data_IF_063207046395
#
_entry.id   IF_063207046395
#
_cell.length_a   1.000
_cell.length_b   1.000
_cell.length_c   1.000
_cell.angle_alpha   90.00
_cell.angle_beta   90.00
_cell.angle_gamma   90.00
#
_symmetry.space_group_name_H-M   'P 1'
#
loop_
_entity.id
_entity.type
_entity.pdbx_description
1 polymer ?
#
# COMPACT_ATOMS: atom_id res chain seq x y z
N UNK A 1 -12.91 -4.41 23.11
CA UNK A 1 -11.06 -3.61 23.62
C UNK A 1 -10.61 -3.70 22.11
N UNK A 2 -10.09 -2.40 21.47
CA UNK A 2 -8.94 -2.96 20.45
C UNK A 2 -8.01 -3.83 20.90
N UNK A 3 -7.49 -4.54 20.12
CA UNK A 3 -6.48 -5.69 19.78
C UNK A 3 -5.58 -5.63 19.06
N UNK A 4 -6.23 -5.00 18.09
CA UNK A 4 -5.13 -4.61 16.38
C UNK A 4 -4.97 -3.25 16.15
N UNK A 5 -4.54 -1.94 15.63
CA UNK A 5 -3.96 -1.19 15.15
C UNK A 5 -4.13 -1.49 13.13
N UNK A 6 -4.37 -1.15 12.31
CA UNK A 6 -3.57 -2.12 10.69
C UNK A 6 -4.14 -0.70 9.94
N UNK A 7 -2.68 -0.43 9.42
CA UNK A 7 -2.78 0.90 8.45
C UNK A 7 -2.62 0.06 7.13
N UNK A 8 -2.93 0.70 6.04
CA UNK A 8 -2.41 0.83 4.88
C UNK A 8 -1.10 1.73 4.64
N UNK A 9 -0.37 1.55 3.55
CA UNK A 9 1.18 1.90 3.06
C UNK A 9 0.76 3.04 2.40
N UNK A 10 0.69 2.89 1.06
CA UNK A 10 0.89 3.74 -0.07
C UNK A 10 -0.26 5.21 -0.02
N UNK A 11 -0.04 6.19 0.12
CA UNK A 11 -1.03 7.03 0.51
C UNK A 11 -1.45 7.17 1.95
N UNK A 12 -1.03 6.35 2.79
CA UNK A 12 -1.04 6.31 4.26
C UNK A 12 -0.25 6.72 4.99
N UNK A 13 1.13 5.58 4.99
CA UNK A 13 2.37 6.08 5.83
C UNK A 13 2.83 6.75 4.86
N UNK A 14 3.53 6.45 3.83
CA UNK A 14 4.61 6.31 2.51
C UNK A 14 3.77 7.33 1.49
N UNK A 15 4.35 7.89 1.03
CA UNK A 15 3.67 8.67 -0.26
C UNK A 15 3.88 8.03 -1.77
N UNK A 16 3.04 7.98 -2.82
CA UNK A 16 3.20 6.91 -3.46
C UNK A 16 4.36 6.92 -4.75
N UNK A 17 5.22 8.14 -4.94
CA UNK A 17 5.76 9.02 -5.84
C UNK A 17 6.75 8.02 -6.01
N UNK A 18 7.66 6.95 -4.67
CA UNK A 18 8.32 5.86 -5.43
C UNK A 18 7.26 4.42 -5.93
N UNK A 19 6.22 4.20 -6.30
CA UNK A 19 5.45 3.15 -6.99
C UNK A 19 5.40 3.86 -8.20
N UNK A 20 4.86 5.20 -8.30
CA UNK A 20 4.54 6.01 -9.69
C UNK A 20 5.73 6.16 -10.22
N UNK A 21 7.12 6.30 -9.97
CA UNK A 21 8.08 6.43 -10.58
C UNK A 21 8.53 5.07 -11.41
N UNK A 22 8.37 4.00 -10.08
CA UNK A 22 9.24 2.61 -10.89
C UNK A 22 7.86 1.97 -11.88
N UNK A 23 6.91 2.41 -12.02
CA UNK A 23 5.83 2.18 -13.10
C UNK A 23 5.62 2.97 -14.23
N UNK A 24 5.53 4.32 -13.67
CA UNK A 24 5.60 5.42 -15.06
C UNK A 24 7.01 6.08 -15.77
N UNK A 25 8.19 5.66 -14.87
CA UNK A 25 9.58 6.14 -15.20
C UNK A 25 10.12 4.44 -15.78
N UNK A 26 10.63 3.64 -14.90
CA UNK A 26 11.69 3.07 -14.77
C UNK A 26 11.31 1.64 -15.64
N UNK A 27 10.10 1.27 -15.92
CA UNK A 27 9.89 0.18 -16.42
C UNK A 27 9.70 0.62 -18.44
N UNK A 28 9.70 1.90 -18.39
CA UNK A 28 9.00 2.98 -19.74
C UNK A 28 10.32 2.66 -20.38
N UNK A 29 11.23 3.37 -19.23
CA UNK A 29 13.09 3.89 -19.81
C UNK A 29 13.57 2.45 -19.66
N UNK A 30 13.43 1.49 -19.46
CA UNK A 30 13.61 -0.26 -19.52
C UNK A 30 13.46 -0.72 -21.06
N UNK A 31 12.30 -0.64 -21.29
CA UNK A 31 11.89 -0.40 -22.47
C UNK A 31 11.83 -0.08 -23.87
N UNK A 32 12.35 1.00 -23.68
CA UNK A 32 12.77 2.34 -24.75
C UNK A 32 14.63 1.64 -24.73
N UNK A 33 15.21 1.89 -23.80
CA UNK A 33 16.67 1.37 -23.97
C UNK A 33 17.12 -0.13 -25.11
N UNK A 34 15.64 -1.08 -24.69
CA UNK A 34 15.72 -2.61 -24.98
C UNK A 34 15.54 -2.26 -26.51
N UNK A 35 14.34 -1.46 -26.95
CA UNK A 35 13.73 -1.74 -28.00
C UNK A 35 14.38 -0.18 -29.44
N UNK A 36 15.21 0.49 -28.78
CA UNK A 36 15.46 1.71 -29.75
C UNK A 36 14.55 2.88 -29.72
N UNK A 37 13.23 3.07 -29.13
CA UNK A 37 12.39 3.83 -28.95
C UNK A 37 12.24 4.85 -28.53
N UNK A 38 12.14 6.19 -28.98
CA UNK A 38 12.24 7.22 -27.94
C UNK A 38 11.27 6.94 -26.86
N UNK A 39 11.73 7.65 -25.04
CA UNK A 39 10.95 7.42 -23.97
C UNK A 39 9.29 7.58 -24.53
N UNK A 40 9.02 8.52 -24.88
CA UNK A 40 7.55 9.16 -24.80
C UNK A 40 6.64 7.81 -25.46
N UNK A 41 7.34 7.27 -26.80
CA UNK A 41 6.82 6.18 -27.64
C UNK A 41 6.60 4.88 -26.80
N UNK A 42 7.65 4.89 -25.72
CA UNK A 42 7.66 3.33 -25.27
C UNK A 42 7.08 3.36 -23.78
N UNK A 43 7.03 5.07 -23.53
CA UNK A 43 5.93 5.01 -22.29
C UNK A 43 4.40 4.97 -22.64
N UNK A 44 3.87 5.39 -23.53
CA UNK A 44 2.92 5.15 -24.01
C UNK A 44 2.60 3.42 -24.27
N UNK A 45 3.39 3.08 -25.04
CA UNK A 45 2.91 1.42 -25.47
C UNK A 45 2.76 0.85 -24.32
N UNK A 46 3.70 0.78 -23.38
CA UNK A 46 3.29 0.15 -21.90
C UNK A 46 2.81 0.79 -21.14
N UNK A 47 2.06 1.56 -21.26
CA UNK A 47 0.86 1.83 -20.63
C UNK A 47 -0.54 1.90 -21.02
N UNK A 48 0.07 1.63 -22.38
CA UNK A 48 -1.13 0.76 -23.20
C UNK A 48 -1.17 -0.88 -23.08
N UNK A 49 -0.32 -1.28 -22.17
CA UNK A 49 -0.82 -2.90 -22.19
C UNK A 49 -0.68 -2.81 -20.36
N UNK A 50 -0.24 -2.04 -19.90
CA UNK A 50 -1.14 -2.34 -18.61
C UNK A 50 -2.43 -1.92 -18.41
N UNK A 51 -2.90 -1.57 -19.58
CA UNK A 51 -4.39 -0.64 -19.46
C UNK A 51 -5.37 -1.92 -19.93
N UNK A 52 -4.45 -2.64 -20.76
CA UNK A 52 -5.38 -3.92 -21.59
C UNK A 52 -5.39 -5.47 -20.18
N UNK A 53 -4.02 -5.02 -19.97
CA UNK A 53 -4.45 -5.93 -18.40
C UNK A 53 -5.45 -5.57 -17.23
N UNK A 54 -5.45 -4.13 -17.04
CA UNK A 54 -6.37 -3.39 -16.00
C UNK A 54 -6.17 -3.94 -14.52
N UNK A 55 -6.67 -2.97 -13.66
CA UNK A 55 -6.71 -3.14 -12.28
C UNK A 55 -7.17 -4.19 -11.74
N UNK A 56 -8.23 -4.70 -12.43
CA UNK A 56 -9.21 -6.01 -12.14
C UNK A 56 -7.77 -7.13 -11.92
N UNK A 57 -6.76 -7.39 -12.76
CA UNK A 57 -6.19 -8.47 -12.81
C UNK A 57 -5.28 -8.10 -11.92
N UNK A 58 -4.46 -9.24 -11.35
CA UNK A 58 -3.29 -9.90 -10.15
C UNK A 58 -1.57 -9.27 -11.15
N UNK A 59 -1.74 -9.33 -12.05
CA UNK A 59 -0.71 -9.41 -13.20
C UNK A 59 -0.58 -7.80 -13.09
N UNK A 60 -1.22 -6.72 -12.79
CA UNK A 60 -1.35 -5.60 -13.11
C UNK A 60 -0.54 -4.88 -11.32
N UNK A 61 -0.25 -5.71 -10.66
CA UNK A 61 0.15 -5.36 -9.37
C UNK A 61 1.88 -6.54 -9.39
N UNK A 62 1.91 -7.57 -10.53
CA UNK A 62 3.07 -7.95 -10.21
C UNK A 62 4.32 -7.42 -10.73
N UNK A 63 5.65 -6.97 -10.46
CA UNK A 63 6.43 -6.52 -11.51
C UNK A 63 6.94 -7.40 -12.20
N UNK A 64 7.30 -8.84 -11.53
CA UNK A 64 7.98 -9.49 -12.23
C UNK A 64 7.12 -10.34 -13.67
N UNK A 65 5.93 -10.04 -13.56
CA UNK A 65 5.17 -10.38 -14.79
C UNK A 65 5.59 -9.25 -15.56
N UNK A 66 5.60 -7.69 -15.83
CA UNK A 66 6.14 -7.29 -16.62
C UNK A 66 7.17 -7.25 -17.00
N UNK A 67 8.28 -7.39 -16.13
CA UNK A 67 9.63 -8.16 -16.87
C UNK A 67 9.65 -8.98 -17.70
N UNK A 68 8.70 -10.02 -17.32
CA UNK A 68 8.80 -11.29 -18.09
C UNK A 68 7.97 -10.69 -19.26
N UNK A 69 7.06 -9.97 -19.39
CA UNK A 69 6.12 -10.10 -20.54
C UNK A 69 6.93 -8.59 -21.75
N UNK A 70 7.29 -7.93 -21.26
CA UNK A 70 8.53 -7.10 -21.88
C UNK A 70 9.69 -7.15 -22.02
N UNK A 71 10.01 -8.90 -21.76
CA UNK A 71 11.31 -9.17 -21.58
C UNK A 71 12.55 -8.49 -21.41
N UNK A 72 12.63 -7.84 -20.27
CA UNK A 72 13.81 -7.21 -20.06
C UNK A 72 14.54 -7.95 -19.08
N UNK A 73 15.79 -7.16 -19.80
CA UNK A 73 17.31 -8.51 -19.09
C UNK A 73 17.87 -7.89 -17.70
N UNK A 74 17.57 -6.81 -17.73
CA UNK A 74 17.55 -5.99 -16.12
C UNK A 74 17.31 -6.92 -14.56
N UNK A 75 17.27 -6.53 -13.80
CA UNK A 75 16.91 -7.04 -12.38
C UNK A 75 15.72 -6.21 -12.13
N UNK A 76 14.46 -6.84 -11.75
CA UNK A 76 13.55 -5.69 -11.43
C UNK A 76 14.09 -4.92 -10.13
N UNK A 77 14.89 -6.21 -9.39
CA UNK A 77 15.26 -5.25 -7.92
C UNK A 77 16.54 -3.96 -8.11
N UNK A 78 17.14 -4.22 -9.12
CA UNK A 78 18.46 -3.08 -10.09
C UNK A 78 17.26 -1.67 -10.18
N UNK A 79 15.93 -1.76 -10.61
CA UNK A 79 15.28 -0.96 -11.55
C UNK A 79 14.98 -0.16 -10.28
N UNK A 80 14.28 -1.23 -9.07
CA UNK A 80 13.41 -0.41 -7.84
C UNK A 80 14.61 0.30 -7.07
N UNK A 81 15.84 -0.27 -6.75
CA UNK A 81 16.87 0.71 -6.78
C UNK A 81 17.21 1.83 -7.02
N UNK A 82 17.08 2.10 -8.08
CA UNK A 82 17.03 3.49 -9.00
C UNK A 82 16.62 4.39 -8.01
N UNK A 83 15.42 4.00 -7.93
CA UNK A 83 14.13 4.99 -7.49
C UNK A 83 14.11 4.86 -5.70
N UNK A 84 14.73 4.12 -4.83
CA UNK A 84 14.88 4.33 -3.41
C UNK A 84 14.74 5.94 -3.08
N UNK A 85 15.34 6.71 -3.38
CA UNK A 85 15.21 8.04 -3.15
C UNK A 85 14.02 9.10 -3.31
N UNK A 86 13.17 7.90 -3.95
CA UNK A 86 11.55 8.53 -3.99
C UNK A 86 11.04 8.09 -2.61
N UNK A 87 11.19 7.24 -1.71
CA UNK A 87 10.56 6.58 -1.05
C UNK A 87 10.61 7.97 0.39
N UNK A 88 9.10 8.52 0.33
CA UNK A 88 9.07 9.37 1.10
C UNK A 88 8.08 9.38 2.68
N UNK A 89 8.42 9.08 3.77
CA UNK A 89 7.50 8.70 4.85
C UNK A 89 7.02 10.46 4.98
N UNK A 90 5.78 10.21 5.67
CA UNK A 90 4.78 11.41 5.78
C UNK A 90 5.27 11.52 7.26
N UNK A 91 5.53 12.85 7.77
CA UNK A 91 6.24 13.59 8.86
C UNK A 91 5.45 13.51 10.43
N UNK A 92 4.20 13.00 10.59
CA UNK A 92 3.56 12.65 11.37
C UNK A 92 3.26 10.79 11.73
N UNK A 93 4.43 10.25 10.74
CA UNK A 93 4.04 8.66 10.72
C UNK A 93 4.72 7.85 12.22
N UNK A 94 6.00 8.54 11.52
CA UNK A 94 7.43 7.62 12.70
C UNK A 94 7.00 7.45 14.34
N UNK A 95 6.31 9.02 14.54
CA UNK A 95 6.34 9.41 16.00
C UNK A 95 5.14 8.78 16.40
N UNK A 96 3.84 8.92 16.20
CA UNK A 96 2.49 7.60 15.81
C UNK A 96 2.59 6.19 15.91
N UNK A 97 3.45 5.66 15.14
CA UNK A 97 3.40 4.17 15.60
C UNK A 97 4.16 4.34 16.51
N UNK A 98 5.66 4.71 16.79
CA UNK A 98 6.07 4.46 17.96
C UNK A 98 5.27 4.83 19.33
N UNK A 99 4.71 5.79 19.05
CA UNK A 99 3.60 5.89 20.33
C UNK A 99 2.05 4.84 20.49
N UNK A 100 2.00 3.83 19.33
CA UNK A 100 0.83 3.53 18.96
C UNK A 100 1.25 1.54 19.80
N UNK A 101 2.23 1.67 18.98
CA UNK A 101 2.87 0.23 19.45
C UNK A 101 3.31 -0.44 20.96
N UNK A 102 3.52 0.83 21.29
CA UNK A 102 3.54 0.64 23.20
C UNK A 102 1.98 -0.08 23.86
N UNK A 103 0.87 0.52 23.05
CA UNK A 103 -0.73 0.00 23.36
C UNK A 103 -1.42 -1.19 22.55
N UNK A 104 -1.12 -1.01 21.09
CA UNK A 104 -1.53 -2.42 20.60
C UNK A 104 -0.83 -2.94 19.36
N UNK A 105 -0.76 -4.08 19.25
CA UNK A 105 0.30 -4.73 18.23
C UNK A 105 -0.30 -4.01 17.12
N UNK A 106 0.97 -3.22 15.79
CA UNK A 106 0.52 -2.60 14.47
C UNK A 106 0.72 -3.66 13.53
N UNK A 107 -0.16 -3.54 12.56
CA UNK A 107 -0.54 -4.53 11.38
C UNK A 107 -0.50 -3.66 10.01
N UNK A 108 0.36 -4.07 9.31
CA UNK A 108 0.31 -3.29 7.92
C UNK A 108 -0.60 -4.18 6.98
N UNK A 109 -1.37 -3.70 6.36
CA UNK A 109 -2.71 -4.23 4.86
C UNK A 109 -2.59 -3.44 3.90
N UNK A 110 -1.95 -3.92 2.67
CA UNK A 110 -1.59 -3.13 1.51
C UNK A 110 -2.32 -3.47 0.27
N UNK A 111 -2.58 -3.19 -0.86
CA UNK A 111 -2.59 -3.95 -1.96
C UNK A 111 -1.19 -4.11 -2.45
N UNK A 112 0.16 -3.17 -2.35
CA UNK A 112 1.13 -3.52 -2.97
C UNK A 112 1.67 -4.97 -2.73
N UNK A 113 2.36 -5.43 -4.09
CA UNK A 113 3.21 -6.82 -3.85
C UNK A 113 4.27 -6.59 -3.19
N UNK A 114 4.60 -7.62 -2.44
CA UNK A 114 5.58 -7.79 -1.28
C UNK A 114 6.98 -7.43 -1.89
N UNK A 115 7.30 -7.14 -3.17
CA UNK A 115 8.15 -6.62 -3.54
C UNK A 115 8.51 -5.32 -3.62
N UNK A 116 7.37 -4.00 -3.32
CA UNK A 116 7.49 -3.17 -3.27
C UNK A 116 7.02 -2.72 -1.63
N UNK A 117 6.09 -3.62 -0.76
CA UNK A 117 6.45 -3.20 0.24
C UNK A 117 8.04 -3.48 1.10
N UNK A 118 8.61 -5.12 0.31
CA UNK A 118 9.89 -4.81 1.42
C UNK A 118 11.01 -3.97 1.19
N UNK A 119 10.91 -3.70 -0.27
CA UNK A 119 11.82 -2.51 -0.39
C UNK A 119 11.23 -1.03 0.20
N UNK A 120 10.30 -0.99 0.17
CA UNK A 120 10.04 0.83 1.13
C UNK A 120 10.01 0.42 2.63
N UNK A 121 9.83 -0.64 2.98
CA UNK A 121 9.89 -1.01 4.73
C UNK A 121 11.30 -1.29 5.12
N UNK A 122 12.64 -1.59 4.35
CA UNK A 122 13.81 -1.60 4.45
C UNK A 122 14.59 -0.08 4.22
N UNK A 123 13.55 0.51 3.14
CA UNK A 123 14.40 2.11 3.20
C UNK A 123 13.84 3.11 4.55
N UNK A 124 12.68 2.92 4.37
CA UNK A 124 12.06 3.46 5.84
C UNK A 124 12.21 3.25 6.85
N UNK A 125 12.84 1.95 7.32
CA UNK A 125 12.95 1.01 8.61
C UNK A 125 11.35 1.30 9.60
N UNK A 126 10.17 1.65 8.89
CA UNK A 126 8.87 1.51 9.20
C UNK A 126 8.89 0.02 9.73
N UNK A 127 9.12 -1.24 8.95
CA UNK A 127 9.13 -2.62 9.67
C UNK A 127 9.43 -2.79 11.04
N UNK A 128 9.96 -1.97 11.53
CA UNK A 128 10.69 -2.26 13.22
C UNK A 128 9.42 -1.75 14.17
N UNK A 129 7.84 -1.28 13.65
CA UNK A 129 6.54 -0.78 14.31
C UNK A 129 5.55 -2.05 14.25
N UNK A 130 5.64 -3.03 12.87
CA UNK A 130 4.71 -3.55 12.80
C UNK A 130 5.03 -5.32 12.94
N UNK A 131 4.28 -5.75 13.67
CA UNK A 131 3.97 -6.99 14.15
C UNK A 131 3.80 -7.95 13.05
N UNK A 132 2.66 -7.64 12.03
CA UNK A 132 2.46 -8.28 11.09
C UNK A 132 2.02 -7.84 9.68
N UNK A 133 2.39 -7.63 8.60
CA UNK A 133 2.67 -7.51 7.14
C UNK A 133 1.64 -8.26 6.36
N UNK A 134 0.13 -7.51 5.77
CA UNK A 134 0.11 -8.30 4.60
C UNK A 134 0.00 -7.72 3.48
N UNK A 135 0.17 -8.69 2.34
CA UNK A 135 -0.20 -8.16 0.61
C UNK A 135 -1.34 -8.66 0.49
N UNK A 136 -2.42 -8.14 0.23
CA UNK A 136 -3.74 -8.86 -0.77
C UNK A 136 -3.03 -9.18 -1.89
N UNK A 137 -2.24 -8.95 -2.89
CA UNK A 137 -1.80 -9.78 -4.02
C UNK A 137 -0.81 -10.74 -3.51
N UNK A 138 -0.07 -10.79 -2.99
CA UNK A 138 0.89 -11.50 -2.76
C UNK A 138 1.28 -12.43 -1.79
N UNK A 139 0.48 -12.36 -0.90
CA UNK A 139 -0.11 -13.33 0.37
C UNK A 139 -1.41 -14.25 0.41
N UNK A 140 -2.34 -13.39 -0.56
CA UNK A 140 -3.93 -13.90 -0.71
C UNK A 140 -4.53 -13.88 -1.52
N UNK A 141 -3.32 -13.51 -2.75
CA UNK A 141 -4.04 -13.98 -4.20
C UNK A 141 -5.51 -12.69 -4.49
N UNK A 142 -5.58 -11.65 -3.76
CA UNK A 142 -6.32 -10.65 -4.11
C UNK A 142 -5.99 -9.51 -4.29
N UNK A 143 -6.74 -9.14 -5.49
CA UNK A 143 -6.18 -7.79 -6.58
C UNK A 143 -6.64 -6.65 -5.37
N UNK A 144 -7.68 -6.06 -4.31
CA UNK A 144 -7.55 -5.28 -3.78
C UNK A 144 -8.13 -5.85 -2.27
N UNK A 145 -7.90 -5.02 -1.41
CA UNK A 145 -8.77 -5.12 0.06
C UNK A 145 -10.21 -5.55 -0.22
N UNK A 146 -10.47 -6.34 -0.53
CA UNK A 146 -12.02 -7.07 -0.72
C UNK A 146 -12.52 -7.58 0.84
N UNK A 147 -13.82 -7.43 1.48
CA UNK A 147 -14.49 -8.08 2.27
C UNK A 147 -13.20 -9.55 2.80
N UNK A 148 -13.32 -10.54 0.97
CA UNK A 148 -12.66 -11.62 1.62
C UNK A 148 -11.38 -11.39 2.45
N UNK A 149 -10.88 -10.72 2.06
CA UNK A 149 -9.11 -10.26 2.12
C UNK A 149 -9.56 -9.71 3.94
N UNK A 150 -10.18 -9.00 4.06
CA UNK A 150 -10.28 -8.27 5.80
C UNK A 150 -10.64 -9.69 6.86
N UNK A 151 -11.51 -10.67 6.24
CA UNK A 151 -11.81 -11.84 6.81
C UNK A 151 -11.07 -12.63 7.25
N UNK A 152 -9.94 -13.27 5.65
CA UNK A 152 -8.50 -13.97 6.26
C UNK A 152 -7.26 -13.15 7.09
N UNK A 153 -7.52 -11.78 7.23
CA UNK A 153 -6.86 -11.20 7.86
C UNK A 153 -7.09 -11.21 9.41
N UNK A 154 -8.86 -11.24 9.79
CA UNK A 154 -9.44 -11.74 11.00
C UNK A 154 -9.05 -12.74 11.75
N UNK A 155 -8.94 -13.97 10.99
CA UNK A 155 -8.57 -15.30 10.88
C UNK A 155 -7.52 -15.61 11.53
N UNK A 156 -6.15 -15.20 10.68
CA UNK A 156 -5.15 -15.26 10.89
C UNK A 156 -4.32 -14.41 12.26
N UNK A 157 -5.05 -13.24 12.58
CA UNK A 157 -5.02 -12.56 13.92
C UNK A 157 -5.36 -13.09 14.92
N UNK A 158 -6.58 -14.49 14.40
CA UNK A 158 -7.36 -14.73 15.63
C UNK A 158 -8.26 -13.82 16.33
N UNK A 159 -8.91 -12.82 15.54
CA UNK A 159 -9.58 -11.58 16.43
C UNK A 159 -10.93 -11.42 15.34
N UNK A 160 -11.71 -11.02 16.70
CA UNK A 160 -12.68 -10.36 16.09
C UNK A 160 -12.77 -9.01 15.45
N UNK A 161 -13.65 -9.10 14.51
CA UNK A 161 -13.46 -7.57 13.68
C UNK A 161 -13.66 -6.38 14.18
N UNK A 162 -14.60 -6.54 15.42
CA UNK A 162 -14.86 -5.19 16.58
C UNK A 162 -13.52 -5.24 17.17
N UNK A 163 -12.55 -5.77 16.86
CA UNK A 163 -11.33 -5.45 17.80
C UNK A 163 -10.15 -4.85 17.28
N UNK A 164 -10.42 -4.82 15.70
CA UNK A 164 -9.53 -4.81 15.08
C UNK A 164 -9.70 -2.69 14.13
N UNK A 165 -8.87 -1.97 14.39
CA UNK A 165 -9.48 -0.72 13.49
C UNK A 165 -8.55 -0.39 12.91
N UNK A 166 -9.42 0.01 11.47
CA UNK A 166 -8.33 0.01 10.10
C UNK A 166 -7.94 1.77 9.76
N UNK A 167 -6.86 1.99 9.23
CA UNK A 167 -6.66 3.39 9.07
C UNK A 167 -5.77 3.32 7.51
N UNK A 168 -7.04 3.89 6.47
CA UNK A 168 -6.01 3.76 5.34
C UNK A 168 -6.43 5.36 4.59
N UNK A 169 -5.79 5.55 3.37
CA UNK A 169 -6.35 6.67 2.43
C UNK A 169 -7.23 6.39 1.22
N UNK A 170 -7.72 4.89 1.07
CA UNK A 170 -8.69 4.53 0.00
C UNK A 170 -9.95 4.75 0.47
N UNK A 171 -10.89 5.23 0.41
CA UNK A 171 -12.00 5.41 0.77
C UNK A 171 -13.38 4.03 0.83
N UNK A 172 -13.35 3.57 -0.32
CA UNK A 172 -13.87 2.39 -0.71
C UNK A 172 -13.16 1.29 0.09
N UNK A 173 -11.88 1.06 0.10
CA UNK A 173 -11.17 -0.15 0.39
C UNK A 173 -10.52 0.06 1.63
N UNK A 174 -10.34 1.09 2.40
CA UNK A 174 -9.40 1.07 3.62
C UNK A 174 -10.61 1.57 4.46
N UNK A 175 -11.73 2.30 4.32
CA UNK A 175 -12.86 2.46 4.70
C UNK A 175 -14.21 1.66 4.70
N UNK A 176 -14.54 1.58 3.55
CA UNK A 176 -16.43 0.92 3.10
C UNK A 176 -16.05 -0.24 3.81
N UNK A 177 -15.20 -0.93 2.72
CA UNK A 177 -15.05 -2.51 3.21
C UNK A 177 -14.92 -2.84 4.57
N UNK A 178 -13.91 -2.47 5.41
CA UNK A 178 -13.50 -3.16 6.72
C UNK A 178 -14.27 -3.12 7.13
N UNK A 179 -15.21 -1.59 7.01
CA UNK A 179 -16.60 -1.69 7.84
C UNK A 179 -17.87 -2.66 8.09
N UNK A 180 -18.04 -3.39 6.58
CA UNK A 180 -18.89 -3.81 6.31
C UNK A 180 -18.67 -5.21 6.87
N UNK A 181 -17.75 -5.42 7.34
CA UNK A 181 -17.44 -6.72 8.31
C UNK A 181 -17.26 -6.54 9.83
N UNK A 182 -17.66 -5.61 9.70
CA UNK A 182 -17.67 -4.79 11.63
C UNK A 182 -16.27 -4.51 12.35
N UNK A 183 -14.69 -4.31 11.32
CA UNK A 183 -14.00 -3.37 11.44
C UNK A 183 -14.22 -2.15 11.94
N UNK A 184 -13.72 -1.62 13.01
CA UNK A 184 -13.38 -0.03 13.12
C UNK A 184 -13.00 0.52 11.82
N UNK A 185 -13.21 1.46 10.90
CA UNK A 185 -12.12 2.59 10.00
C UNK A 185 -12.70 3.61 9.98
N UNK A 186 -10.90 4.25 9.87
CA UNK A 186 -11.05 5.78 9.80
C UNK A 186 -10.63 6.25 8.18
N UNK A 187 -11.02 7.24 7.65
CA UNK A 187 -10.74 7.66 6.11
C UNK A 187 -9.81 8.57 6.59
N UNK A 188 -8.32 8.02 6.03
CA UNK A 188 -7.18 9.36 6.35
C UNK A 188 -7.15 10.10 4.56
N UNK A 189 -7.48 11.68 5.05
CA UNK A 189 -7.61 12.16 3.68
C UNK A 189 -6.26 13.12 3.88
N UNK A 190 -5.65 12.56 3.18
CA UNK A 190 -4.30 13.95 3.67
C UNK A 190 -4.14 15.15 2.55
N UNK A 191 -5.47 15.31 1.53
CA UNK A 191 -5.74 16.20 0.83
C UNK A 191 -6.43 17.24 1.72
N UNK A 192 -7.28 17.22 2.58
CA UNK A 192 -8.25 18.11 3.04
C UNK A 192 -9.48 18.08 2.51
N UNK A 193 -9.83 17.18 1.00
CA UNK A 193 -11.36 17.73 0.65
C UNK A 193 -12.56 16.93 1.40
N UNK A 194 -12.17 16.09 2.10
CA UNK A 194 -13.39 15.46 2.54
C UNK A 194 -13.13 16.12 4.27
N UNK A 195 -14.66 15.79 4.78
CA UNK A 195 -14.75 16.17 6.20
C UNK A 195 -15.58 14.90 7.13
N UNK A 196 -16.25 15.07 8.48
CA UNK A 196 -16.86 14.38 8.81
C UNK A 196 -15.94 13.29 9.93
N UNK A 197 -17.00 12.87 11.11
CA UNK A 197 -16.05 12.48 12.22
C UNK A 197 -15.49 10.62 11.89
N UNK A 198 -15.30 10.56 10.72
CA UNK A 198 -14.98 9.40 10.39
C UNK A 198 -13.24 9.71 9.77
N UNK A 199 -13.02 10.98 9.34
CA UNK A 199 -12.46 11.45 8.26
C UNK A 199 -10.66 12.23 9.38
N UNK A 200 -9.66 11.61 9.14
CA UNK A 200 -8.77 12.14 9.52
C UNK A 200 -7.84 12.85 8.58
N UNK A 201 -6.99 13.57 9.09
CA UNK A 201 -6.19 15.02 7.81
C UNK A 201 -4.70 14.77 7.72
N UNK A 202 -4.47 13.96 9.05
CA UNK A 202 -3.26 13.32 9.62
C UNK A 202 -3.12 12.20 10.67
N UNK A 203 -1.85 11.70 11.12
CA UNK A 203 -2.20 10.71 12.14
C UNK A 203 -1.89 11.35 13.30
N UNK A 204 -2.16 12.67 13.49
CA UNK A 204 -2.06 13.29 14.91
C UNK A 204 -3.18 13.32 15.93
N UNK A 205 -4.15 13.29 14.71
CA UNK A 205 -5.68 12.60 15.71
C UNK A 205 -5.91 11.39 15.97
N UNK A 206 -5.34 10.49 16.03
CA UNK A 206 -5.80 9.07 15.57
C UNK A 206 -5.49 8.83 17.30
N UNK A 207 -4.89 9.30 17.80
CA UNK A 207 -5.26 8.52 19.39
C UNK A 207 -6.39 8.99 19.95
N UNK A 208 -6.89 10.19 19.77
CA UNK A 208 -7.93 10.75 20.14
C UNK A 208 -9.12 9.77 19.65
N UNK A 209 -8.69 9.96 18.37
CA UNK A 209 -9.88 8.89 17.49
C UNK A 209 -10.63 7.63 18.55
N UNK A 210 -9.15 7.00 18.29
CA UNK A 210 -8.76 5.78 19.20
C UNK A 210 -9.63 5.21 20.72
N UNK A 211 -9.27 6.20 21.11
CA UNK A 211 -10.29 6.67 22.37
C UNK A 211 -11.61 6.46 22.62
N UNK A 212 -12.29 6.67 21.58
CA UNK A 212 -14.05 7.01 21.25
C UNK A 212 -14.27 5.74 21.00
N UNK A 213 -13.70 4.46 20.42
CA UNK A 213 -13.59 3.28 20.34
C UNK A 213 -13.83 2.27 21.55
#
# INVERSE_FOLDING_TARGET
MLKFISFDMDGTLIASEFTDWVWGQGIPTLYAEKTGLPFEAAKVFVEGEYRKVGEGAIEWYDIKYWFQFFQLEKSWKALMKQFVDKISVYPDVDHILERLKDRSPLVLTSNAGREFIDVEMEATGLGRHFDRVFSATSDFGEVKKTIRFYHRICQTLQSDPKEIVHVGDHYEFDYLVPRRLGIHALYLDRTGQEMGDFVLRDLGDLESRLRGL
#
